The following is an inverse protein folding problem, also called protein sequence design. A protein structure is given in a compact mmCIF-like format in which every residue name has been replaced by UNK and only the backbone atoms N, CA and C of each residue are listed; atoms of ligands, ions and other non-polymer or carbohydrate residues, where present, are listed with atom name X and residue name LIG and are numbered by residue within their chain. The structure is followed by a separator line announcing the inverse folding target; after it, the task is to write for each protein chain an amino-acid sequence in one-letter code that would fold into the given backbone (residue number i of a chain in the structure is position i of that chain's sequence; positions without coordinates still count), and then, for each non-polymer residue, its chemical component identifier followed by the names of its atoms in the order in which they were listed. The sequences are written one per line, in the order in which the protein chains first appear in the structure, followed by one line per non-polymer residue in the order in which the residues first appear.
data_IF_922716942934
#
_entry.id   IF_922716942934
#
_cell.length_a   1.000
_cell.length_b   1.000
_cell.length_c   1.000
_cell.angle_alpha   90.00
_cell.angle_beta   90.00
_cell.angle_gamma   90.00
#
_symmetry.space_group_name_H-M   'P 1'
#
loop_
_entity.id
_entity.type
_entity.pdbx_description
1 polymer ?
#
# COMPACT_ATOMS: atom_id res chain seq x y z
N UNK A 1 -34.47 -23.12 21.99
CA UNK A 1 -34.01 -22.02 22.02
C UNK A 1 -32.60 -21.90 22.26
N UNK A 2 -31.26 -21.57 21.72
CA UNK A 2 -29.99 -21.24 22.22
C UNK A 2 -29.41 -20.95 23.28
N UNK A 3 -29.36 -20.71 24.74
CA UNK A 3 -29.50 -20.65 25.89
C UNK A 3 -28.75 -19.36 25.66
N UNK A 4 -29.06 -18.20 26.16
CA UNK A 4 -28.54 -16.54 26.01
C UNK A 4 -27.08 -16.63 26.50
N UNK A 5 -27.61 -17.35 27.87
CA UNK A 5 -25.58 -17.90 28.92
C UNK A 5 -24.55 -18.74 27.93
N UNK A 6 -25.17 -19.81 27.11
CA UNK A 6 -24.37 -20.70 26.69
C UNK A 6 -23.58 -19.89 25.61
N UNK A 7 -24.15 -18.16 24.99
CA UNK A 7 -23.53 -17.55 23.76
C UNK A 7 -22.29 -16.71 24.46
N UNK A 8 -22.64 -16.47 25.80
CA UNK A 8 -22.34 -15.49 26.80
C UNK A 8 -20.69 -16.04 27.05
N UNK A 9 -20.64 -17.56 27.55
CA UNK A 9 -19.70 -18.06 28.33
C UNK A 9 -19.01 -18.36 26.65
N UNK A 10 -19.30 -18.46 25.99
CA UNK A 10 -18.20 -18.88 24.45
C UNK A 10 -17.62 -17.76 24.21
N UNK A 11 -18.34 -16.97 24.24
CA UNK A 11 -17.48 -15.45 24.03
C UNK A 11 -16.65 -15.34 25.30
N UNK A 12 -17.24 -15.57 25.81
CA UNK A 12 -15.68 -15.44 27.37
C UNK A 12 -14.57 -16.23 27.24
N UNK A 13 -14.72 -17.45 26.97
CA UNK A 13 -13.90 -18.72 26.29
C UNK A 13 -12.65 -18.03 25.50
N UNK A 14 -13.36 -17.98 24.20
CA UNK A 14 -13.17 -17.44 22.69
C UNK A 14 -11.98 -16.08 23.25
N UNK A 15 -12.55 -15.10 23.68
CA UNK A 15 -11.72 -13.71 24.29
C UNK A 15 -10.49 -14.37 25.22
N UNK A 16 -10.65 -15.26 25.96
CA UNK A 16 -9.27 -15.77 26.31
C UNK A 16 -8.64 -16.37 25.79
N UNK A 17 -8.94 -17.38 25.31
CA UNK A 17 -7.53 -18.37 23.82
C UNK A 17 -7.62 -16.85 23.05
N UNK A 18 -8.23 -16.14 22.58
CA UNK A 18 -7.61 -15.00 22.32
C UNK A 18 -6.36 -14.28 22.89
N UNK A 19 -6.29 -14.26 24.08
CA UNK A 19 -5.19 -13.13 25.05
C UNK A 19 -4.79 -14.14 24.98
N UNK A 20 -4.51 -15.64 25.34
CA UNK A 20 -3.49 -16.62 25.29
C UNK A 20 -2.75 -16.85 24.19
N UNK A 21 -3.51 -16.82 22.86
CA UNK A 21 -2.64 -16.87 21.57
C UNK A 21 -1.50 -15.79 21.04
N UNK A 22 -2.30 -14.40 21.85
CA UNK A 22 -1.88 -12.94 21.20
C UNK A 22 -0.28 -13.41 22.66
N UNK A 23 -0.12 -13.71 23.54
CA UNK A 23 0.84 -13.48 24.79
C UNK A 23 1.57 -14.81 24.22
N UNK A 24 1.41 -15.66 23.76
CA UNK A 24 2.00 -16.97 22.77
C UNK A 24 3.06 -16.35 21.18
N UNK A 25 2.10 -15.54 20.97
CA UNK A 25 2.44 -14.40 19.68
C UNK A 25 3.90 -13.80 19.93
N UNK A 26 3.34 -13.02 21.17
CA UNK A 26 4.39 -11.93 21.74
C UNK A 26 5.69 -12.91 22.32
N UNK A 27 5.81 -13.80 22.87
CA UNK A 27 6.97 -14.81 23.56
C UNK A 27 7.16 -14.94 22.55
N UNK A 28 7.00 -15.74 21.53
CA UNK A 28 7.58 -16.06 20.41
C UNK A 28 8.48 -15.07 19.78
N UNK A 29 7.71 -13.90 19.36
CA UNK A 29 8.64 -12.52 19.12
C UNK A 29 9.69 -12.16 19.65
N UNK A 30 9.54 -12.17 20.87
CA UNK A 30 10.37 -11.89 22.00
C UNK A 30 11.66 -12.78 21.82
N UNK A 31 11.53 -14.14 21.85
CA UNK A 31 12.24 -15.19 21.67
C UNK A 31 13.17 -15.58 20.51
N UNK A 32 12.83 -14.80 19.61
CA UNK A 32 13.68 -14.76 18.09
C UNK A 32 14.12 -13.39 18.03
N UNK A 33 13.64 -12.45 19.05
CA UNK A 33 14.91 -11.02 18.48
C UNK A 33 16.07 -10.92 18.87
N UNK A 34 16.80 -11.86 18.34
CA UNK A 34 18.28 -11.80 18.45
C UNK A 34 18.70 -10.48 18.15
N UNK A 35 18.46 -9.46 17.42
CA UNK A 35 19.36 -8.46 17.40
C UNK A 35 18.17 -7.01 16.66
N UNK A 36 18.40 -5.94 16.78
CA UNK A 36 18.10 -5.04 16.30
C UNK A 36 18.57 -4.41 15.05
N UNK A 37 17.65 -3.78 13.83
CA UNK A 37 17.89 -2.98 13.44
C UNK A 37 19.28 -2.33 13.00
N UNK A 38 19.00 -1.28 14.54
CA UNK A 38 20.06 0.29 14.73
C UNK A 38 21.70 -0.31 15.27
N UNK A 39 21.17 -1.83 15.96
CA UNK A 39 22.94 -2.73 16.21
C UNK A 39 23.41 -2.99 15.14
N UNK A 40 22.76 -3.90 14.53
CA UNK A 40 22.99 -4.11 12.88
C UNK A 40 23.76 -2.98 12.14
N UNK A 41 23.22 -1.77 11.80
CA UNK A 41 23.63 -1.08 10.68
C UNK A 41 24.54 0.09 11.55
N UNK A 42 24.89 -0.09 12.72
CA UNK A 42 26.16 0.86 13.20
C UNK A 42 27.27 1.09 12.62
N UNK A 43 27.59 0.40 12.35
CA UNK A 43 29.31 0.52 11.23
C UNK A 43 28.58 0.68 9.81
N UNK A 44 27.58 1.16 9.43
CA UNK A 44 27.57 1.41 8.35
C UNK A 44 27.41 3.27 8.37
N UNK A 45 27.77 3.77 7.11
CA UNK A 45 28.59 4.63 6.61
C UNK A 45 27.21 5.59 6.62
N UNK A 46 27.02 6.81 7.17
CA UNK A 46 25.97 7.62 7.10
C UNK A 46 25.58 8.38 5.49
N UNK A 47 24.45 7.95 4.61
CA UNK A 47 24.48 8.73 2.89
C UNK A 47 24.91 9.97 3.24
N UNK A 48 25.61 10.55 2.22
CA UNK A 48 25.89 11.75 1.49
C UNK A 48 24.61 12.71 1.52
N UNK A 49 24.93 13.95 1.22
CA UNK A 49 23.52 14.50 0.98
C UNK A 49 23.33 14.55 -0.64
N UNK A 50 21.90 13.98 -0.67
CA UNK A 50 21.59 13.76 -1.68
C UNK A 50 20.53 15.15 -2.10
N UNK A 51 21.08 15.71 -3.49
CA UNK A 51 20.82 16.86 -3.87
C UNK A 51 19.58 16.79 -5.24
N UNK A 52 17.74 16.56 -5.03
CA UNK A 52 17.01 15.84 -5.83
C UNK A 52 16.91 17.22 -6.98
N UNK A 53 16.77 16.86 -7.98
CA UNK A 53 16.56 18.07 -9.16
C UNK A 53 15.13 17.18 -9.77
N UNK A 54 14.27 18.01 -10.01
CA UNK A 54 12.83 17.67 -11.07
C UNK A 54 13.68 17.78 -12.04
N UNK A 55 13.23 16.61 -12.76
CA UNK A 55 13.92 16.21 -14.24
C UNK A 55 12.54 16.20 -15.34
N UNK A 56 11.23 16.34 -15.14
CA UNK A 56 10.10 16.61 -16.14
C UNK A 56 9.19 16.95 -15.46
N UNK A 57 8.45 17.71 -15.79
CA UNK A 57 6.76 17.75 -15.44
C UNK A 57 5.71 17.37 -16.65
N UNK A 58 5.21 16.98 -16.03
CA UNK A 58 4.11 15.66 -16.55
C UNK A 58 3.03 16.63 -16.61
N UNK A 59 2.47 17.65 -17.83
CA UNK A 59 0.86 18.18 -17.64
C UNK A 59 0.12 17.70 -18.73
N UNK A 60 -1.26 17.50 -18.36
CA UNK A 60 -2.23 17.42 -18.77
C UNK A 60 -3.37 16.87 -17.95
N UNK A 61 -3.17 16.85 -16.74
CA UNK A 61 -4.25 17.02 -16.12
C UNK A 61 -4.88 17.87 -15.55
N UNK A 62 -6.41 18.03 -15.46
CA UNK A 62 -7.49 19.79 -15.25
C UNK A 62 -7.30 19.43 -13.97
N UNK A 63 -7.85 18.63 -13.00
CA UNK A 63 -7.83 18.96 -11.69
C UNK A 63 -6.83 18.12 -10.86
N UNK A 64 -6.88 17.82 -9.55
CA UNK A 64 -5.90 17.34 -8.65
C UNK A 64 -5.65 15.99 -8.81
N UNK A 65 -4.57 15.63 -8.96
CA UNK A 65 -4.32 14.11 -9.40
C UNK A 65 -3.88 13.12 -7.93
N UNK A 66 -4.62 11.81 -7.67
CA UNK A 66 -4.77 11.36 -6.10
C UNK A 66 -3.73 10.46 -6.39
N UNK A 67 -3.68 9.53 -7.27
CA UNK A 67 -3.17 8.22 -7.28
C UNK A 67 -1.93 8.36 -8.95
N UNK A 68 -1.12 7.53 -8.72
CA UNK A 68 -0.06 7.52 -9.82
C UNK A 68 0.90 6.29 -9.16
N UNK A 69 1.03 5.57 -11.02
CA UNK A 69 1.55 4.21 -10.18
C UNK A 69 2.87 3.74 -11.94
N UNK A 70 3.89 3.25 -11.58
CA UNK A 70 4.95 3.08 -12.46
C UNK A 70 4.60 1.90 -12.96
N UNK A 71 4.59 1.31 -14.43
CA UNK A 71 4.95 0.17 -15.10
C UNK A 71 5.83 -0.41 -14.94
N UNK A 72 5.78 -1.62 -15.13
CA UNK A 72 7.29 -2.50 -14.60
C UNK A 72 8.26 -2.08 -15.63
N UNK A 73 7.68 -1.64 -16.66
CA UNK A 73 9.43 -1.33 -18.01
C UNK A 73 9.59 -0.31 -17.29
N UNK A 74 9.56 0.51 -16.38
CA UNK A 74 10.56 1.72 -15.44
C UNK A 74 9.90 2.68 -16.54
N UNK A 75 9.29 2.52 -17.29
CA UNK A 75 9.51 4.10 -19.16
C UNK A 75 7.75 4.71 -18.81
N UNK A 76 6.63 3.95 -18.26
CA UNK A 76 5.79 4.51 -18.19
C UNK A 76 5.03 4.71 -17.10
N UNK A 77 4.23 5.61 -16.53
CA UNK A 77 3.84 5.82 -15.37
C UNK A 77 2.35 6.45 -15.67
N UNK A 78 1.05 5.63 -15.03
CA UNK A 78 -0.48 5.89 -15.03
C UNK A 78 -0.64 7.07 -14.33
N UNK A 79 -1.65 7.72 -13.94
CA UNK A 79 -1.82 8.87 -13.24
C UNK A 79 -3.42 9.61 -13.42
N UNK A 80 -3.73 9.30 -12.19
CA UNK A 80 -5.84 9.53 -12.00
C UNK A 80 -5.98 11.09 -11.60
N UNK A 81 -6.98 11.43 -11.47
CA UNK A 81 -6.95 12.99 -11.45
C UNK A 81 -8.66 13.00 -11.19
N UNK A 82 -9.20 13.97 -10.92
CA UNK A 82 -10.49 14.33 -10.21
C UNK A 82 -11.56 14.41 -11.37
N UNK A 83 -10.80 14.74 -12.28
CA UNK A 83 -11.29 15.10 -13.61
C UNK A 83 -12.15 13.93 -14.56
N UNK A 84 -11.75 12.66 -13.90
CA UNK A 84 -12.33 11.28 -14.64
C UNK A 84 -11.36 11.03 -15.50
N UNK A 85 -10.13 11.32 -14.96
CA UNK A 85 -9.18 10.81 -16.88
C UNK A 85 -7.96 10.08 -16.25
N UNK A 86 -7.74 9.27 -16.75
CA UNK A 86 -6.74 8.48 -16.51
C UNK A 86 -5.60 8.50 -17.66
N UNK A 87 -4.38 9.13 -17.39
CA UNK A 87 -3.70 9.31 -18.62
C UNK A 87 -2.22 8.29 -18.36
N UNK A 88 -1.78 7.70 -19.25
CA UNK A 88 -0.45 6.94 -19.25
C UNK A 88 0.52 8.06 -19.78
N UNK A 89 1.53 7.75 -18.78
CA UNK A 89 2.88 9.14 -19.50
C UNK A 89 3.77 8.10 -19.65
N UNK A 90 4.64 8.45 -20.79
CA UNK A 90 5.78 7.79 -21.49
C UNK A 90 6.85 8.66 -21.44
N UNK A 91 8.07 7.82 -22.44
CA UNK A 91 9.27 8.68 -22.64
C UNK A 91 8.65 8.64 -24.11
N UNK A 92 8.05 7.85 -24.59
CA UNK A 92 7.57 7.89 -26.36
C UNK A 92 6.04 8.33 -26.06
N UNK A 93 5.37 9.44 -26.07
CA UNK A 93 4.69 9.71 -26.01
C UNK A 93 4.47 10.23 -27.56
N UNK A 94 4.59 9.35 -28.79
CA UNK A 94 4.12 9.25 -30.16
C UNK A 94 2.48 9.02 -29.73
N UNK A 95 2.07 10.38 -29.53
CA UNK A 95 0.24 10.32 -30.02
C UNK A 95 -0.20 9.00 -30.26
N UNK A 96 -1.00 8.06 -29.23
CA UNK A 96 -2.08 7.28 -29.45
C UNK A 96 -3.21 8.07 -30.27
N UNK A 97 -3.41 7.42 -31.30
CA UNK A 97 -5.05 8.34 -31.64
C UNK A 97 -5.79 8.36 -31.21
N UNK A 98 -6.56 9.48 -30.32
CA UNK A 98 -7.81 9.68 -29.72
C UNK A 98 -8.78 8.63 -30.05
N UNK A 99 -8.97 7.31 -29.87
CA UNK A 99 -10.07 6.56 -29.86
C UNK A 99 -10.20 5.20 -29.36
N UNK A 100 -9.14 5.04 -28.12
CA UNK A 100 -9.10 3.61 -27.56
C UNK A 100 -9.36 4.03 -25.84
N UNK A 101 -10.44 4.04 -25.80
CA UNK A 101 -11.30 4.17 -24.44
C UNK A 101 -10.07 2.55 -23.91
N UNK A 102 -9.03 2.72 -22.87
CA UNK A 102 -8.83 1.60 -22.04
C UNK A 102 -9.57 1.42 -20.92
N UNK A 103 -10.39 0.56 -21.23
CA UNK A 103 -10.98 -0.14 -20.34
C UNK A 103 -10.56 -0.99 -19.84
N UNK A 104 -9.57 -0.64 -18.79
CA UNK A 104 -8.44 -1.52 -17.78
C UNK A 104 -9.49 -1.80 -17.12
N UNK A 105 -9.78 -3.13 -17.03
CA UNK A 105 -10.22 -4.08 -15.75
C UNK A 105 -9.38 -4.15 -14.55
N UNK A 106 -9.98 -3.37 -13.58
CA UNK A 106 -8.90 -3.29 -11.99
C UNK A 106 -8.95 -4.55 -11.25
N UNK A 107 -8.18 -5.05 -11.27
CA UNK A 107 -7.34 -6.06 -11.07
C UNK A 107 -7.50 -6.19 -9.32
N UNK A 108 -8.32 -6.74 -9.00
CA UNK A 108 -8.48 -6.21 -7.27
C UNK A 108 -6.68 -6.99 -6.88
N UNK A 109 -6.81 -7.01 -5.33
CA UNK A 109 -7.51 -6.72 -4.27
C UNK A 109 -7.21 -6.28 -3.18
N UNK A 110 -8.30 -5.68 -2.22
CA UNK A 110 -8.25 -5.00 -0.61
C UNK A 110 -7.60 -3.42 -0.09
N UNK A 111 -9.07 -3.09 -0.90
CA UNK A 111 -9.16 -1.40 -0.08
C UNK A 111 -10.21 -2.13 0.77
N UNK A 112 -9.92 -2.37 2.33
CA UNK A 112 -10.72 -2.05 3.09
C UNK A 112 -11.14 -0.36 3.46
N UNK A 113 -12.40 -0.30 3.49
CA UNK A 113 -12.92 0.46 3.92
C UNK A 113 -12.33 1.57 4.87
N UNK A 114 -11.95 2.63 4.07
CA UNK A 114 -11.87 4.42 4.91
C UNK A 114 -12.98 5.40 4.08
N UNK A 115 -13.90 5.12 4.83
CA UNK A 115 -15.00 6.60 4.93
C UNK A 115 -15.20 6.73 6.38
N UNK A 116 -15.54 8.20 6.63
CA UNK A 116 -15.09 8.08 8.34
C UNK A 116 -16.14 7.63 8.83
#
# INVERSE_FOLDING_TARGET
MSNQGDIQERMAAARREAEQLKEKIRARRDASADTTLRAMTEDLESLPRVVMRPRRTLKGHLAKIYAMHWAADKRHLVSASQDGKLILLGHDLRLLPLGQLCRMRWIGQHLLDLQP
#
